data_IF_237914670574
#
_entry.id   IF_237914670574
#
_cell.length_a   1.000
_cell.length_b   1.000
_cell.length_c   1.000
_cell.angle_alpha   90.00
_cell.angle_beta   90.00
_cell.angle_gamma   90.00
#
_symmetry.space_group_name_H-M   'P 1'
#
loop_
_entity.id
_entity.type
_entity.pdbx_description
1 polymer ?
#
# COMPACT_ATOMS: atom_id res chain seq x y z
N UNK A 1 15.06 21.76 22.87
CA UNK A 1 14.24 22.62 21.99
C UNK A 1 13.38 21.00 21.24
N UNK A 2 12.28 21.18 21.83
CA UNK A 2 11.28 19.65 21.88
C UNK A 2 11.08 20.35 19.98
N UNK A 3 10.82 19.36 19.55
CA UNK A 3 10.25 19.15 18.18
C UNK A 3 8.94 18.85 17.82
N UNK A 4 7.96 19.72 17.70
CA UNK A 4 6.62 19.90 17.76
C UNK A 4 6.17 18.45 16.95
N UNK A 5 5.58 17.58 17.22
CA UNK A 5 5.37 16.29 16.52
C UNK A 5 4.32 16.28 15.73
N UNK A 6 4.33 16.21 14.32
CA UNK A 6 3.60 16.41 13.61
C UNK A 6 2.50 15.45 13.16
N UNK A 7 1.12 16.12 12.84
CA UNK A 7 -0.19 14.64 12.68
C UNK A 7 0.35 13.77 11.96
N UNK A 8 1.45 13.56 11.18
CA UNK A 8 2.00 12.36 10.90
C UNK A 8 2.81 11.46 11.98
N UNK A 9 3.43 12.10 12.39
CA UNK A 9 3.93 11.59 13.41
C UNK A 9 3.32 11.42 15.06
N UNK A 10 1.86 11.87 14.97
CA UNK A 10 1.13 10.82 15.36
C UNK A 10 0.42 9.92 15.36
N UNK A 11 -0.10 9.93 13.98
CA UNK A 11 -0.67 8.14 13.15
C UNK A 11 0.51 7.68 13.16
N UNK A 12 1.75 7.94 12.91
CA UNK A 12 2.96 6.70 12.90
C UNK A 12 2.69 6.20 14.15
N UNK A 13 2.79 6.56 15.31
CA UNK A 13 2.91 6.02 16.50
C UNK A 13 1.23 4.92 17.45
N UNK A 14 0.48 5.66 16.61
CA UNK A 14 -0.77 4.89 16.95
C UNK A 14 -0.37 3.63 15.95
N UNK A 15 -0.63 3.92 14.84
CA UNK A 15 -0.20 2.33 13.97
C UNK A 15 0.83 1.73 13.98
N UNK A 16 2.24 2.41 15.03
CA UNK A 16 2.76 1.34 15.05
C UNK A 16 2.50 0.48 16.57
N UNK A 17 1.86 1.02 16.93
CA UNK A 17 0.77 0.56 18.64
C UNK A 17 -0.53 -0.27 17.99
N UNK A 18 -0.20 -0.76 16.97
CA UNK A 18 -1.82 -1.60 16.24
C UNK A 18 -3.11 -0.95 16.55
N UNK A 19 -3.30 0.40 16.81
CA UNK A 19 -4.36 1.69 16.99
C UNK A 19 -5.02 2.39 15.83
N UNK A 20 -5.53 1.61 14.83
CA UNK A 20 -5.53 2.01 13.07
C UNK A 20 -6.92 2.80 13.70
N UNK A 21 -8.27 2.43 14.11
CA UNK A 21 -9.43 3.07 14.65
C UNK A 21 -8.64 4.59 15.22
N UNK A 22 -8.18 5.07 16.23
CA UNK A 22 -7.84 5.71 16.95
C UNK A 22 -6.91 6.71 15.87
N UNK A 23 -6.14 6.60 15.44
CA UNK A 23 -5.82 6.96 14.10
C UNK A 23 -6.56 7.43 13.28
N UNK A 24 -7.31 6.93 12.38
CA UNK A 24 -8.18 7.35 11.78
C UNK A 24 -9.30 8.05 12.09
N UNK A 25 -9.79 8.42 13.49
CA UNK A 25 -10.38 8.73 14.46
C UNK A 25 -10.02 10.59 14.31
N UNK A 26 -8.21 10.36 15.11
CA UNK A 26 -7.76 11.42 14.54
C UNK A 26 -7.13 12.39 13.53
N UNK A 27 -6.82 11.86 12.59
CA UNK A 27 -7.29 12.10 11.12
C UNK A 27 -8.45 12.81 10.98
N UNK A 28 -9.76 12.40 10.91
CA UNK A 28 -11.34 12.95 10.39
C UNK A 28 -10.80 14.11 11.85
N UNK A 29 -10.34 14.43 13.07
CA UNK A 29 -10.73 15.39 13.64
C UNK A 29 -9.96 16.81 13.39
N UNK A 30 -8.77 16.22 12.73
CA UNK A 30 -6.99 17.04 12.70
C UNK A 30 -6.52 17.04 11.89
N UNK A 31 -6.67 16.62 10.36
CA UNK A 31 -6.23 15.98 9.65
C UNK A 31 -6.37 17.28 8.37
N UNK A 32 -5.34 18.22 8.20
CA UNK A 32 -5.46 18.90 6.86
C UNK A 32 -5.96 17.94 5.76
N UNK A 33 -6.40 19.06 4.93
CA UNK A 33 -6.83 18.14 3.63
C UNK A 33 -5.58 18.09 2.72
N UNK A 34 -4.66 17.06 2.54
CA UNK A 34 -3.35 17.12 1.89
C UNK A 34 -3.42 15.79 1.57
N UNK A 35 -2.52 15.41 0.52
CA UNK A 35 -2.21 13.85 -0.11
C UNK A 35 -1.39 13.40 0.80
N UNK A 36 -1.03 13.75 1.52
CA UNK A 36 0.34 12.94 2.64
C UNK A 36 -0.90 12.47 4.01
N UNK A 37 -1.97 13.11 4.30
CA UNK A 37 -2.67 12.93 5.74
C UNK A 37 -4.21 11.84 4.69
N UNK A 38 -4.12 11.61 3.32
CA UNK A 38 -5.18 10.97 2.55
C UNK A 38 -4.51 9.92 2.56
N UNK A 39 -3.08 9.72 2.01
CA UNK A 39 -2.71 8.41 2.21
C UNK A 39 -2.57 7.76 3.87
N UNK A 40 -2.61 9.09 5.01
CA UNK A 40 -2.25 7.90 5.92
C UNK A 40 -3.61 7.78 6.16
N UNK A 41 -5.08 8.34 5.82
CA UNK A 41 -5.83 7.64 6.28
C UNK A 41 -6.84 6.29 5.21
N UNK A 42 -5.66 6.54 4.23
CA UNK A 42 -5.91 5.40 3.45
C UNK A 42 -5.01 3.97 4.21
N UNK A 43 -3.75 4.36 4.96
CA UNK A 43 -3.25 3.45 5.73
C UNK A 43 -4.20 2.50 6.92
N UNK A 44 -5.13 3.73 7.47
CA UNK A 44 -5.66 2.80 8.60
C UNK A 44 -6.80 2.22 7.80
N UNK A 45 -7.33 2.36 7.05
CA UNK A 45 -8.54 1.80 6.39
C UNK A 45 -7.89 0.63 5.88
N UNK A 46 -6.79 0.29 5.09
CA UNK A 46 -5.99 -0.78 5.23
C UNK A 46 -5.59 -1.93 5.98
N UNK A 47 -5.61 -1.21 7.47
CA UNK A 47 -5.38 -2.18 8.66
C UNK A 47 -6.63 -2.37 9.42
N UNK A 48 -7.37 -1.38 9.14
CA UNK A 48 -8.92 -2.01 9.79
C UNK A 48 -9.83 -2.74 8.54
N UNK A 49 -9.37 -3.58 7.69
CA UNK A 49 -9.93 -4.07 6.42
C UNK A 49 -10.79 -3.53 5.35
N UNK A 50 -11.10 -2.23 5.65
CA UNK A 50 -11.77 -1.07 4.68
C UNK A 50 -11.41 -1.16 3.60
N UNK A 51 -10.96 -2.02 2.58
CA UNK A 51 -10.64 -2.45 1.55
C UNK A 51 -11.15 -0.99 0.47
N UNK A 52 -11.80 -1.36 0.10
CA UNK A 52 -12.67 -0.30 -1.00
C UNK A 52 -12.74 0.99 -0.70
N UNK A 53 -12.65 1.29 0.49
CA UNK A 53 -12.08 3.16 1.18
C UNK A 53 -10.96 3.02 0.86
N UNK A 54 -10.17 2.80 1.23
CA UNK A 54 -8.47 2.78 0.94
C UNK A 54 -8.10 2.35 -0.55
N UNK A 55 -8.81 2.21 -1.49
CA UNK A 55 -8.09 1.65 -2.68
C UNK A 55 -8.80 3.15 -3.36
N UNK A 56 -9.96 3.59 -2.89
CA UNK A 56 -10.57 5.08 -4.00
C UNK A 56 -10.03 6.36 -3.91
N UNK A 57 -9.60 6.51 -1.73
CA UNK A 57 -8.25 7.38 -1.43
C UNK A 57 -6.85 7.00 -2.35
N UNK A 58 -6.04 5.58 -2.41
CA UNK A 58 -5.63 5.92 -2.64
C UNK A 58 -5.05 5.63 -4.49
N UNK A 59 -6.17 5.68 -5.32
CA UNK A 59 -5.96 5.78 -6.19
C UNK A 59 -6.01 7.14 -6.85
N UNK A 60 -6.96 8.05 -6.23
CA UNK A 60 -7.37 9.44 -6.46
C UNK A 60 -5.98 10.18 -5.87
N UNK A 61 -5.10 9.84 -5.35
CA UNK A 61 -3.56 10.72 -4.68
C UNK A 61 -2.71 10.08 -5.66
N UNK A 62 -2.50 8.91 -6.09
CA UNK A 62 -1.43 8.11 -6.61
C UNK A 62 -1.48 8.87 -8.46
N UNK A 63 -3.07 8.61 -9.32
CA UNK A 63 -2.96 8.97 -10.73
C UNK A 63 -3.37 10.46 -10.27
N UNK A 64 -3.99 11.15 -9.69
CA UNK A 64 -4.28 12.70 -9.76
C UNK A 64 -5.33 12.87 -11.30
N UNK A 65 -5.78 12.32 -11.40
CA UNK A 65 -6.54 12.26 -12.42
C UNK A 65 -6.19 11.61 -13.97
N UNK A 66 -4.93 11.66 -13.93
CA UNK A 66 -4.24 10.85 -15.13
C UNK A 66 -4.69 9.47 -15.42
N UNK A 67 -4.25 9.04 -16.20
CA UNK A 67 -4.81 7.52 -17.24
C UNK A 67 -3.23 6.92 -16.85
N UNK A 68 -2.48 7.17 -16.14
CA UNK A 68 -1.12 6.99 -15.74
C UNK A 68 -0.28 7.47 -14.86
N UNK A 69 0.22 6.73 -13.87
CA UNK A 69 0.45 7.03 -12.90
C UNK A 69 1.88 8.35 -13.17
N UNK A 70 1.84 9.57 -12.65
CA UNK A 70 2.81 10.15 -13.03
C UNK A 70 4.18 9.78 -12.31
N UNK A 71 5.35 10.62 -13.27
CA UNK A 71 6.71 10.16 -12.31
C UNK A 71 6.97 10.89 -10.83
N UNK A 72 6.45 12.16 -10.66
CA UNK A 72 6.62 13.09 -9.65
C UNK A 72 5.78 12.26 -8.19
N UNK A 73 4.87 11.35 -8.84
CA UNK A 73 3.98 10.83 -7.48
C UNK A 73 4.92 10.12 -6.61
N UNK A 74 4.74 10.46 -5.18
CA UNK A 74 5.46 10.17 -3.96
C UNK A 74 5.84 8.11 -3.99
N UNK A 75 6.76 7.80 -4.16
CA UNK A 75 6.86 6.42 -3.45
C UNK A 75 5.86 5.94 -2.47
N UNK A 76 5.70 6.74 -1.79
CA UNK A 76 4.85 6.02 -0.37
C UNK A 76 3.81 5.69 -0.49
N UNK A 77 2.96 6.63 -1.63
CA UNK A 77 2.04 6.24 -2.61
C UNK A 77 1.84 5.54 -3.19
N UNK A 78 2.71 4.95 -4.29
CA UNK A 78 2.37 4.18 -4.58
C UNK A 78 2.83 2.83 -4.44
N UNK A 79 3.33 2.42 -3.54
CA UNK A 79 3.78 1.38 -2.01
C UNK A 79 2.30 0.96 -1.80
N UNK A 80 1.93 1.96 -1.19
CA UNK A 80 0.34 1.76 -0.32
C UNK A 80 -0.80 1.10 -1.44
N UNK A 81 -0.51 2.03 -2.50
CA UNK A 81 -1.95 1.39 -3.37
C UNK A 81 -1.72 0.05 -3.87
N UNK A 82 -0.28 -0.30 -4.07
CA UNK A 82 0.57 -1.55 -4.53
C UNK A 82 -0.13 -2.63 -3.70
N UNK A 83 -0.13 -2.25 -1.78
CA UNK A 83 -0.78 -2.83 -0.57
C UNK A 83 -1.89 -3.10 -0.85
N UNK A 84 -2.89 -2.21 -1.08
CA UNK A 84 -4.48 -2.08 -1.47
C UNK A 84 -4.51 -3.55 -2.67
N UNK A 85 -4.13 -3.22 -3.52
CA UNK A 85 -4.57 -3.96 -5.14
C UNK A 85 -3.95 -5.24 -5.02
N UNK A 86 -3.20 -5.83 -3.82
CA UNK A 86 -2.41 -7.01 -3.81
C UNK A 86 -3.41 -7.96 -2.50
N UNK A 87 -4.09 -6.91 -1.89
CA UNK A 87 -5.18 -7.17 -0.48
C UNK A 87 -6.83 -7.39 -1.16
N UNK A 88 -6.46 -7.07 -2.25
CA UNK A 88 -8.15 -6.97 -2.74
C UNK A 88 -7.86 -7.77 -4.29
N UNK A 89 -6.91 -8.87 -3.67
CA UNK A 89 -6.54 -9.53 -5.22
C UNK A 89 -6.34 -9.21 -6.77
N UNK A 90 -5.92 -7.75 -6.88
CA UNK A 90 -5.40 -7.51 -7.90
C UNK A 90 -4.22 -7.22 -8.41
N UNK A 91 -3.68 -8.69 -9.01
CA UNK A 91 -2.11 -9.09 -9.39
C UNK A 91 -1.97 -8.04 -10.36
N UNK A 92 -2.38 -7.61 -11.41
CA UNK A 92 -2.32 -7.51 -12.65
C UNK A 92 -1.36 -5.87 -12.60
N UNK A 93 -2.49 -5.15 -11.89
CA UNK A 93 -2.38 -3.90 -11.58
C UNK A 93 -0.71 -3.76 -10.74
N UNK A 94 -0.91 -4.69 -9.63
CA UNK A 94 -0.08 -4.69 -8.30
C UNK A 94 1.60 -5.14 -9.19
N UNK A 95 1.77 -5.58 -10.06
CA UNK A 95 2.78 -5.91 -10.39
C UNK A 95 3.11 -5.46 -11.51
N UNK A 96 2.14 -4.76 -12.30
CA UNK A 96 3.03 -3.79 -13.79
C UNK A 96 3.08 -2.53 -12.55
N UNK A 97 2.51 -1.98 -11.10
CA UNK A 97 3.42 -0.93 -10.15
C UNK A 97 4.71 -1.62 -9.63
N UNK A 98 4.45 -2.82 -9.18
CA UNK A 98 6.18 -3.02 -9.02
C UNK A 98 7.39 -3.40 -9.73
N UNK A 99 6.83 -3.66 -11.51
CA UNK A 99 7.39 -3.63 -12.37
C UNK A 99 8.27 -2.28 -12.21
N UNK A 100 7.50 -1.72 -12.49
CA UNK A 100 8.01 0.19 -12.11
C UNK A 100 8.87 0.35 -11.54
N UNK A 101 8.86 -0.27 -10.31
CA UNK A 101 9.50 0.11 -9.07
C UNK A 101 11.16 -0.81 -8.61
N UNK A 102 10.94 -1.71 -9.48
CA UNK A 102 12.16 -2.76 -9.30
C UNK A 102 13.50 -2.07 -8.76
N UNK A 103 14.00 -0.82 -9.05
CA UNK A 103 15.49 -0.65 -8.53
C UNK A 103 14.98 0.36 -7.26
N UNK A 104 14.04 0.29 -6.49
CA UNK A 104 13.38 0.90 -5.34
C UNK A 104 13.92 -0.10 -4.27
N UNK A 105 15.14 0.57 -3.11
CA UNK A 105 16.07 0.28 -1.70
C UNK A 105 14.50 0.39 -0.67
N UNK A 106 13.32 1.06 -0.70
CA UNK A 106 12.50 1.19 0.48
C UNK A 106 12.22 -0.36 1.17
N UNK A 107 12.30 -0.22 2.36
CA UNK A 107 11.91 -1.67 3.06
C UNK A 107 10.61 -1.84 2.93
N UNK A 108 9.24 -1.24 2.52
CA UNK A 108 8.58 -1.49 2.24
C UNK A 108 8.25 -2.12 0.63
N UNK A 109 8.92 -1.39 0.03
CA UNK A 109 9.24 -2.24 -2.04
C UNK A 109 9.67 -3.57 -1.30
N UNK A 110 10.90 -3.63 -0.42
CA UNK A 110 11.25 -5.24 -0.27
C UNK A 110 10.28 -6.17 0.52
N UNK A 111 9.50 -5.80 1.10
CA UNK A 111 8.53 -6.50 2.03
C UNK A 111 7.88 -6.99 1.37
N UNK A 112 6.68 -5.86 -0.16
CA UNK A 112 6.29 -6.52 -1.22
C UNK A 112 6.45 -7.47 -1.95
N UNK A 113 7.81 -6.79 -2.43
CA UNK A 113 8.49 -8.18 -3.20
C UNK A 113 8.49 -9.63 -2.59
N UNK A 114 9.36 -9.57 -1.26
CA UNK A 114 9.45 -10.92 -0.49
C UNK A 114 8.02 -11.29 -0.38
N UNK A 115 6.52 -10.86 -0.07
CA UNK A 115 5.62 -11.60 -0.07
C UNK A 115 5.09 -11.98 -1.67
N UNK A 116 5.06 -10.97 -2.58
CA UNK A 116 4.95 -11.63 -4.11
C UNK A 116 5.72 -13.06 -4.02
N UNK A 117 7.01 -12.83 -4.06
CA UNK A 117 8.20 -14.01 -4.36
C UNK A 117 7.81 -15.19 -3.54
N UNK A 118 7.16 -14.94 -2.15
CA UNK A 118 6.61 -16.29 -1.22
C UNK A 118 5.44 -16.95 -1.61
N UNK A 119 4.38 -15.64 -2.48
CA UNK A 119 3.10 -16.37 -2.94
C UNK A 119 4.10 -16.97 -4.81
N UNK A 120 4.78 -16.13 -5.22
CA UNK A 120 4.91 -17.40 -6.16
C UNK A 120 5.85 -18.37 -6.21
N UNK A 121 6.58 -18.89 -4.88
CA UNK A 121 6.90 -20.11 -4.70
C UNK A 121 6.17 -21.05 -3.90
N UNK A 122 4.88 -20.35 -3.51
CA UNK A 122 3.47 -21.51 -3.06
C UNK A 122 3.23 -22.13 -4.22
N UNK A 123 3.10 -21.73 -5.43
CA UNK A 123 2.25 -21.91 -6.42
C UNK A 123 3.11 -22.90 -7.25
N UNK A 124 2.08 -24.29 -7.55
CA UNK A 124 2.78 -25.15 -8.33
C UNK A 124 3.51 -24.81 -9.60
N UNK A 125 4.27 -25.63 -10.38
CA UNK A 125 5.04 -25.57 -11.17
C UNK A 125 4.10 -24.58 -12.65
N UNK A 126 3.03 -25.18 -12.89
CA UNK A 126 2.26 -24.61 -13.89
C UNK A 126 1.67 -22.79 -13.88
N UNK A 127 1.81 -22.65 -12.41
CA UNK A 127 1.31 -21.71 -11.80
C UNK A 127 2.00 -20.21 -11.89
N UNK A 128 3.73 -21.07 -11.60
CA UNK A 128 4.48 -19.95 -11.51
C UNK A 128 4.74 -19.73 -12.94
N UNK A 129 4.62 -20.60 -14.09
CA UNK A 129 5.10 -20.53 -15.72
C UNK A 129 3.31 -19.44 -16.18
N UNK A 130 2.65 -19.73 -16.00
CA UNK A 130 1.54 -18.43 -15.59
C UNK A 130 1.92 -17.32 -15.27
N UNK A 131 2.32 -16.93 -14.11
CA UNK A 131 2.56 -15.94 -13.71
C UNK A 131 3.82 -15.00 -14.84
N UNK A 132 4.96 -16.09 -15.44
CA UNK A 132 5.86 -15.36 -16.37
C UNK A 132 5.33 -14.73 -17.85
N UNK A 133 3.81 -15.17 -17.72
CA UNK A 133 2.95 -14.59 -18.63
C UNK A 133 2.03 -13.62 -18.83
N UNK A 134 1.73 -13.56 -17.36
CA UNK A 134 0.94 -12.94 -16.52
C UNK A 134 -0.24 -13.09 -16.50
N UNK A 135 -0.48 -14.71 -16.55
CA UNK A 135 -1.32 -15.39 -15.60
C UNK A 135 -1.43 -15.64 -14.38
N UNK A 136 -2.23 -14.52 -13.43
CA UNK A 136 -1.92 -15.33 -12.20
C UNK A 136 -3.22 -15.67 -11.56
N UNK A 137 -2.84 -16.67 -10.96
CA UNK A 137 -4.36 -17.47 -10.01
C UNK A 137 -5.38 -16.89 -9.00
N UNK A 138 -5.56 -17.84 -8.75
CA UNK A 138 -6.96 -16.84 -7.61
C UNK A 138 -6.29 -16.62 -6.37
N UNK A 139 -5.53 -17.26 -5.67
CA UNK A 139 -4.63 -17.59 -4.87
C UNK A 139 -4.43 -16.01 -4.28
N UNK A 140 -4.76 -15.69 -2.64
CA UNK A 140 -4.33 -14.32 -2.52
C UNK A 140 -2.84 -14.37 -1.76
N UNK A 141 -2.39 -13.35 -2.11
CA UNK A 141 -0.58 -12.94 -1.92
C UNK A 141 -1.02 -12.50 -0.18
N UNK A 142 -0.31 -13.13 0.86
CA UNK A 142 -0.33 -13.48 2.33
C UNK A 142 0.85 -12.38 2.05
N UNK A 143 0.54 -11.08 2.59
CA UNK A 143 1.28 -10.09 3.06
C UNK A 143 2.66 -10.21 4.22
N UNK A 144 2.09 -10.70 5.61
CA UNK A 144 2.79 -11.06 6.29
C UNK A 144 3.91 -10.30 7.01
N UNK A 145 2.64 -9.12 7.27
CA UNK A 145 3.78 -8.01 7.78
C UNK A 145 2.38 -6.92 7.60
N UNK A 146 2.23 -5.64 8.58
CA UNK A 146 1.52 -4.34 8.73
C UNK A 146 0.74 -4.20 7.45
N UNK A 147 -0.22 -3.66 6.85
CA UNK A 147 -0.55 -3.08 5.66
C UNK A 147 -0.32 -1.38 5.70
N UNK A 148 0.62 -1.03 4.51
CA UNK A 148 1.03 0.18 4.26
C UNK A 148 1.72 0.93 5.52
N UNK A 149 2.10 2.08 5.27
CA UNK A 149 3.16 3.09 5.80
C UNK A 149 2.94 4.62 5.83
N UNK A 150 2.95 5.45 6.94
CA UNK A 150 3.01 7.21 6.96
C UNK A 150 4.34 7.34 6.88
#
# INVERSE_FOLDING_TARGET
>A
MMATRTTLDHVRDLLDRNRPEEALSFLDRHGPETPEVENARAVCLLRLGRLSDAIAILRDITFRGNMNIPDDTPLRFQLNFVTAMLMINFKDGAMAVMDRLKRQTDPQAVQLREAIDRWRKSLGLIGRLGCCVGLYPRQPVELGFPPGRV
#
